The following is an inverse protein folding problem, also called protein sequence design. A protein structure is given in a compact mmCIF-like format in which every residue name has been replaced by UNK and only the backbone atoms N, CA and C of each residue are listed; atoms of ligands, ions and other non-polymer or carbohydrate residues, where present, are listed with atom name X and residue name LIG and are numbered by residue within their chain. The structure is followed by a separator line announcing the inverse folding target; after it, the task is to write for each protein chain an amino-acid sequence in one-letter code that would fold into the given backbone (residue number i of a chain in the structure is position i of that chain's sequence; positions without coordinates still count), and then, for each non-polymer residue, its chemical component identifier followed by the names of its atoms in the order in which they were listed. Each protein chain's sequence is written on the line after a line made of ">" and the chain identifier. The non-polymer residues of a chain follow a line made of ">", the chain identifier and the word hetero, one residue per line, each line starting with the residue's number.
data_IF_478960259793
#
_entry.id   IF_478960259793
#
_cell.length_a   1.000
_cell.length_b   1.000
_cell.length_c   1.000
_cell.angle_alpha   90.00
_cell.angle_beta   90.00
_cell.angle_gamma   90.00
#
_symmetry.space_group_name_H-M   'P 1'
#
loop_
_entity.id
_entity.type
_entity.pdbx_description
1 polymer ?
#
# COMPACT_ATOMS: atom_id res chain seq x y z
N UNK A 1 -2.75 -17.06 -15.34
CA UNK A 1 -3.67 -17.97 -15.64
C UNK A 1 -4.07 -18.87 -14.11
N UNK A 2 -4.91 -18.57 -13.49
CA UNK A 2 -5.35 -18.99 -11.95
C UNK A 2 -5.82 -20.67 -11.93
N UNK A 3 -4.94 -21.07 -11.03
CA UNK A 3 -5.23 -22.09 -10.75
C UNK A 3 -6.60 -22.78 -10.28
N UNK A 4 -7.13 -23.47 -10.74
CA UNK A 4 -8.67 -23.68 -11.20
C UNK A 4 -8.89 -24.51 -9.73
N UNK A 5 -10.40 -25.22 -9.06
CA UNK A 5 -10.11 -26.15 -8.28
C UNK A 5 -10.44 -27.37 -8.58
N UNK A 6 -10.94 -27.39 -10.11
CA UNK A 6 -10.66 -28.92 -10.76
C UNK A 6 -9.34 -29.43 -10.65
N UNK A 7 -8.31 -28.23 -11.19
CA UNK A 7 -7.18 -28.79 -10.92
C UNK A 7 -6.34 -28.69 -9.69
N UNK A 8 -6.65 -28.42 -8.92
CA UNK A 8 -6.14 -28.40 -7.30
C UNK A 8 -6.86 -29.93 -6.70
N UNK A 9 -8.21 -30.07 -7.26
CA UNK A 9 -8.69 -31.73 -6.64
C UNK A 9 -7.96 -32.48 -7.51
N UNK A 10 -7.33 -32.58 -8.72
CA UNK A 10 -6.50 -33.41 -9.49
C UNK A 10 -5.21 -33.81 -8.89
N UNK A 11 -4.64 -32.83 -8.63
CA UNK A 11 -3.18 -32.86 -8.15
C UNK A 11 -3.33 -33.29 -6.55
N UNK A 12 -4.21 -33.12 -5.91
CA UNK A 12 -4.61 -33.99 -4.27
C UNK A 12 -4.75 -35.27 -4.90
N UNK A 13 -5.42 -35.73 -5.45
CA UNK A 13 -5.97 -36.99 -6.52
C UNK A 13 -4.84 -37.44 -6.73
N UNK A 14 -4.20 -37.21 -7.38
CA UNK A 14 -2.82 -37.89 -7.68
C UNK A 14 -1.52 -37.78 -6.58
N UNK A 15 -1.57 -37.18 -5.80
CA UNK A 15 -1.12 -37.02 -4.67
C UNK A 15 -1.18 -38.10 -3.49
N UNK A 16 -2.68 -38.00 -3.28
CA UNK A 16 -2.66 -39.28 -2.57
C UNK A 16 -2.58 -40.61 -3.37
N UNK A 17 -2.39 -40.73 -4.54
CA UNK A 17 -2.08 -42.34 -4.94
C UNK A 17 -0.84 -42.15 -4.58
N UNK A 18 0.53 -41.63 -4.78
CA UNK A 18 1.68 -41.64 -4.40
C UNK A 18 2.45 -41.99 -3.18
N UNK A 19 1.80 -40.81 -2.14
CA UNK A 19 1.60 -41.10 -0.93
C UNK A 19 0.87 -41.61 -0.08
N UNK A 20 -0.06 -40.64 0.31
CA UNK A 20 -1.68 -41.35 1.36
C UNK A 20 -2.35 -40.21 0.82
N UNK A 21 -3.09 -40.70 1.18
CA UNK A 21 -4.51 -39.26 1.34
C UNK A 21 -4.15 -38.43 2.80
N UNK A 22 -3.83 -39.10 3.78
CA UNK A 22 -3.30 -38.07 4.86
C UNK A 22 -2.26 -36.99 4.68
N UNK A 23 -1.27 -37.39 4.36
CA UNK A 23 0.26 -36.98 3.53
C UNK A 23 -0.45 -35.61 2.15
N UNK A 24 -1.57 -36.56 1.63
CA UNK A 24 -2.08 -35.63 0.89
C UNK A 24 -2.44 -34.36 1.15
N UNK A 25 -3.56 -34.42 1.58
CA UNK A 25 -4.16 -33.14 2.97
C UNK A 25 -3.28 -32.57 3.64
N UNK A 26 -2.45 -32.96 4.05
CA UNK A 26 -1.10 -32.39 4.77
C UNK A 26 -0.52 -31.12 3.95
N UNK A 27 -0.01 -31.59 2.77
CA UNK A 27 0.43 -31.30 1.63
C UNK A 27 -0.38 -29.74 1.07
N UNK A 28 -1.47 -30.14 0.94
CA UNK A 28 -2.52 -29.66 0.46
C UNK A 28 -2.89 -28.96 1.51
N UNK A 29 -3.23 -28.15 2.57
CA UNK A 29 -2.88 -27.52 3.59
C UNK A 29 -1.85 -26.22 3.91
N UNK A 30 -0.61 -26.93 3.65
CA UNK A 30 0.39 -25.93 3.53
C UNK A 30 0.64 -24.84 2.47
N UNK A 31 -0.07 -25.70 1.32
CA UNK A 31 0.22 -24.91 -0.09
C UNK A 31 -0.77 -23.68 0.13
N UNK A 32 -0.72 -22.46 -0.35
CA UNK A 32 -1.54 -21.12 -0.67
C UNK A 32 -2.87 -21.87 -1.34
N UNK A 33 -4.24 -21.11 -1.18
CA UNK A 33 -5.27 -21.52 -1.54
C UNK A 33 -4.89 -21.13 -2.91
N UNK A 34 -4.26 -20.03 -3.12
CA UNK A 34 -3.96 -19.16 -4.43
C UNK A 34 -2.08 -19.88 -5.27
N UNK A 35 -1.73 -19.52 -6.13
CA UNK A 35 -0.50 -19.53 -6.78
C UNK A 35 0.78 -19.08 -6.48
N UNK A 36 1.67 -19.78 -6.13
CA UNK A 36 2.66 -19.13 -5.70
C UNK A 36 3.11 -17.68 -6.48
N UNK A 37 2.57 -17.31 -7.49
CA UNK A 37 2.93 -16.14 -8.22
C UNK A 37 1.88 -15.15 -7.81
N UNK A 38 0.87 -15.76 -6.99
CA UNK A 38 -0.42 -14.53 -6.55
C UNK A 38 0.14 -13.95 -5.03
N UNK A 39 1.23 -14.78 -4.36
CA UNK A 39 1.56 -14.64 -2.98
C UNK A 39 2.63 -13.38 -3.25
N UNK A 40 2.38 -12.37 -2.68
CA UNK A 40 2.99 -11.44 -2.28
C UNK A 40 4.95 -11.64 -1.84
N UNK A 41 5.88 -11.37 -2.17
CA UNK A 41 7.33 -11.40 -1.89
C UNK A 41 7.25 -10.42 -1.22
N UNK A 42 8.67 -10.98 0.42
CA UNK A 42 8.90 -9.64 0.82
C UNK A 42 10.04 -8.64 -0.24
N UNK A 43 9.90 -8.64 -1.30
CA UNK A 43 10.81 -7.53 -2.53
C UNK A 43 9.35 -7.02 -3.07
N UNK A 44 8.46 -7.45 -3.14
CA UNK A 44 7.10 -6.75 -3.55
C UNK A 44 6.79 -5.85 -2.53
N UNK A 45 6.99 -6.20 -1.57
CA UNK A 45 6.42 -5.30 -0.36
C UNK A 45 7.27 -4.57 -0.05
N UNK A 46 8.87 -4.54 -0.33
CA UNK A 46 9.50 -3.55 -0.08
C UNK A 46 9.70 -2.50 -0.88
N UNK A 47 9.67 -3.00 -2.06
CA UNK A 47 9.19 -1.54 -3.49
C UNK A 47 7.63 -1.01 -2.98
N UNK A 48 6.70 -1.66 -2.28
CA UNK A 48 5.66 -1.05 -2.27
C UNK A 48 5.55 -0.02 -0.82
N UNK A 49 6.25 -0.57 -0.14
CA UNK A 49 7.01 0.42 1.16
C UNK A 49 7.38 1.54 0.80
N UNK A 50 8.56 1.08 -0.40
CA UNK A 50 9.33 2.33 -0.58
C UNK A 50 8.06 3.73 -1.47
N UNK A 51 8.08 2.70 -2.30
CA UNK A 51 6.64 3.66 -3.42
C UNK A 51 5.58 4.51 -2.64
N UNK A 52 5.17 4.10 -1.28
CA UNK A 52 4.39 4.28 -0.34
C UNK A 52 4.97 6.06 0.39
N UNK A 53 6.30 5.82 0.63
CA UNK A 53 7.18 6.74 1.84
C UNK A 53 7.28 7.92 0.79
N UNK A 54 8.01 8.00 -0.62
CA UNK A 54 7.97 8.76 -1.21
C UNK A 54 6.54 9.13 -2.10
N UNK A 55 5.76 8.71 -1.95
CA UNK A 55 4.35 9.17 -2.64
C UNK A 55 4.09 10.31 -0.90
N UNK A 56 4.25 9.92 0.09
CA UNK A 56 3.81 10.44 1.08
C UNK A 56 4.74 11.61 1.49
N UNK A 57 5.86 11.09 1.38
CA UNK A 57 6.91 12.53 1.45
C UNK A 57 6.83 13.26 0.66
N UNK A 58 6.37 13.39 -0.64
CA UNK A 58 5.95 14.42 -1.93
C UNK A 58 5.01 15.01 -1.43
N UNK A 59 3.51 14.65 -1.19
CA UNK A 59 2.75 15.01 -0.68
C UNK A 59 2.56 16.07 0.13
N UNK A 60 3.27 15.32 1.45
CA UNK A 60 3.54 16.16 2.57
C UNK A 60 4.37 17.73 2.21
N UNK A 61 5.56 17.17 1.46
CA UNK A 61 6.48 18.35 1.01
C UNK A 61 5.69 20.03 0.36
N UNK A 62 5.28 19.41 -0.55
CA UNK A 62 4.12 20.13 -1.54
C UNK A 62 3.21 20.51 -0.47
N UNK A 63 2.34 20.04 0.34
CA UNK A 63 1.72 20.97 0.74
C UNK A 63 1.94 21.74 2.10
N UNK A 64 3.53 21.12 2.74
CA UNK A 64 4.04 22.29 3.69
C UNK A 64 4.32 23.83 2.94
N UNK A 65 5.04 23.88 1.78
CA UNK A 65 5.44 24.80 1.24
C UNK A 65 3.58 25.85 0.73
N UNK A 66 2.86 25.03 0.28
CA UNK A 66 1.34 25.70 0.15
C UNK A 66 0.44 26.42 1.52
N UNK A 67 1.16 25.36 2.47
CA UNK A 67 0.65 25.99 4.07
C UNK A 67 1.62 26.84 3.95
N UNK A 68 2.75 26.94 4.23
CA UNK A 68 3.25 27.80 4.57
C UNK A 68 3.31 29.42 3.84
N UNK A 69 3.46 29.02 2.44
CA UNK A 69 3.15 30.48 1.09
C UNK A 69 1.65 30.90 1.83
N UNK A 70 0.99 30.68 1.90
CA UNK A 70 -0.42 30.95 2.79
C UNK A 70 -0.75 32.03 3.85
N UNK A 71 0.31 30.99 4.97
CA UNK A 71 0.22 31.48 5.88
C UNK A 71 0.96 32.71 5.94
N UNK A 72 2.48 33.33 5.14
CA UNK A 72 3.00 34.52 5.12
C UNK A 72 2.10 35.35 4.04
N UNK A 73 1.52 35.22 3.55
CA UNK A 73 0.59 35.78 2.55
C UNK A 73 -0.70 36.46 3.37
N UNK A 74 -1.42 35.90 4.12
CA UNK A 74 -2.35 36.09 5.28
C UNK A 74 -2.06 37.16 6.31
N UNK A 75 -0.70 36.93 6.76
CA UNK A 75 -0.06 37.38 7.87
C UNK A 75 0.52 38.73 7.32
N UNK A 76 0.96 39.03 5.92
CA UNK A 76 1.66 40.13 5.40
C UNK A 76 0.07 40.94 5.19
N UNK A 77 -1.19 40.37 4.74
CA UNK A 77 -2.03 41.17 4.17
C UNK A 77 -2.99 41.49 5.65
N UNK A 78 -2.86 40.92 6.43
CA UNK A 78 -3.20 41.20 8.28
C UNK A 78 -2.37 42.26 8.07
N UNK A 79 -1.31 42.47 8.43
CA UNK A 79 -0.28 43.55 9.04
C UNK A 79 -0.85 44.49 8.05
N UNK A 80 -1.00 44.79 7.04
CA UNK A 80 -0.99 45.78 6.05
C UNK A 80 -2.28 46.50 6.98
N UNK A 81 -3.35 45.51 7.02
CA UNK A 81 -4.90 45.99 7.67
C UNK A 81 -5.09 46.61 8.20
N UNK A 82 -3.91 45.91 9.76
CA UNK A 82 -3.63 46.50 11.46
C UNK A 82 -3.33 47.85 10.68
N UNK A 83 -2.36 47.95 9.82
CA UNK A 83 -1.46 49.45 10.15
C UNK A 83 -2.86 50.76 9.60
N UNK A 84 -3.34 50.08 8.34
CA UNK A 84 -4.16 50.98 7.88
C UNK A 84 -5.57 51.44 8.81
N UNK A 85 -6.06 50.18 9.65
CA UNK A 85 -6.99 50.93 10.94
C UNK A 85 -6.57 51.71 11.75
N UNK A 86 -5.47 51.66 12.05
CA UNK A 86 -4.47 52.61 12.64
C UNK A 86 -4.27 53.90 12.42
N UNK A 87 -4.34 54.20 11.43
CA UNK A 87 -4.35 55.59 10.69
C UNK A 87 -5.84 55.99 10.62
N UNK A 88 -6.85 55.36 10.92
CA UNK A 88 -8.30 56.01 10.84
C UNK A 88 -8.66 56.08 12.59
N UNK A 89 -8.25 55.82 13.72
CA UNK A 89 -8.92 55.96 14.59
C UNK A 89 -7.55 57.31 15.19
#
# INVERSE_FOLDING_TARGET
>A
MSITEASRFQLRTAIGQILDEEAADTLMELLPPVGWADVATKTDLQHLQLTIEIAIEKRIHEQTKWLITTMIAMNTVMLAASVALSKLI
#
